data_IF_833485588517
#
_entry.id   IF_833485588517
#
_cell.length_a   1.000
_cell.length_b   1.000
_cell.length_c   1.000
_cell.angle_alpha   90.00
_cell.angle_beta   90.00
_cell.angle_gamma   90.00
#
_symmetry.space_group_name_H-M   'P 1'
#
loop_
_entity.id
_entity.type
_entity.pdbx_description
1 polymer ?
#
# COMPACT_ATOMS: atom_id res chain seq x y z
N UNK A 1 50.21 -15.34 -6.50
CA UNK A 1 49.47 -15.39 -7.81
C UNK A 1 48.03 -15.91 -7.19
N UNK A 2 47.02 -14.95 -6.95
CA UNK A 2 45.43 -15.44 -6.96
C UNK A 2 44.60 -15.28 -8.80
N UNK A 3 44.75 -15.39 -9.17
CA UNK A 3 43.61 -15.14 -10.13
C UNK A 3 42.17 -15.47 -9.68
N UNK A 4 41.54 -14.80 -9.00
CA UNK A 4 40.45 -14.99 -8.22
C UNK A 4 39.47 -15.06 -9.17
N UNK A 5 38.89 -16.37 -10.19
CA UNK A 5 37.62 -16.47 -10.87
C UNK A 5 36.46 -15.94 -10.67
N UNK A 6 36.08 -15.10 -10.27
CA UNK A 6 34.97 -13.72 -9.80
C UNK A 6 34.09 -13.97 -10.66
N UNK A 7 33.06 -14.77 -11.02
CA UNK A 7 31.83 -14.72 -11.93
C UNK A 7 30.79 -14.10 -11.27
N UNK A 8 30.91 -12.60 -12.02
CA UNK A 8 29.96 -11.02 -11.43
C UNK A 8 28.93 -11.51 -12.18
N UNK A 9 27.24 -11.35 -11.76
CA UNK A 9 25.83 -11.29 -12.42
C UNK A 9 25.81 -10.02 -12.79
N UNK A 10 25.27 -10.05 -14.35
CA UNK A 10 24.91 -9.05 -15.06
C UNK A 10 23.20 -8.53 -14.36
N UNK A 11 23.26 -7.26 -13.96
CA UNK A 11 21.96 -6.81 -13.45
C UNK A 11 21.54 -5.65 -14.35
N UNK A 12 20.35 -5.70 -14.58
CA UNK A 12 19.97 -4.52 -15.60
C UNK A 12 18.27 -4.19 -14.55
N UNK A 13 18.13 -3.21 -14.98
CA UNK A 13 16.56 -2.74 -14.31
C UNK A 13 16.47 -1.27 -14.97
N UNK A 14 14.99 -1.42 -15.44
CA UNK A 14 14.53 0.30 -15.83
C UNK A 14 13.26 -0.25 -15.22
N UNK A 15 12.41 1.41 -15.44
CA UNK A 15 10.98 1.58 -14.81
C UNK A 15 10.79 2.22 -15.95
N UNK A 16 9.06 1.91 -16.24
CA UNK A 16 8.09 2.19 -17.12
C UNK A 16 6.78 3.14 -16.74
N UNK A 17 6.84 4.51 -17.68
CA UNK A 17 5.50 4.69 -16.77
C UNK A 17 4.77 5.11 -18.28
N UNK A 18 3.45 3.81 -18.31
CA UNK A 18 2.73 3.52 -19.40
C UNK A 18 1.17 4.67 -19.28
N UNK A 19 0.78 5.42 -18.60
CA UNK A 19 0.07 5.97 -18.26
C UNK A 19 0.71 7.98 -18.59
N UNK A 20 2.05 7.64 -18.37
CA UNK A 20 2.43 9.59 -18.71
C UNK A 20 2.19 10.35 -17.27
N UNK A 21 1.35 9.76 -16.38
CA UNK A 21 1.49 10.62 -15.34
C UNK A 21 2.57 10.82 -13.82
N UNK A 22 3.74 10.74 -14.41
CA UNK A 22 5.06 10.54 -13.96
C UNK A 22 5.31 10.20 -12.57
N UNK A 23 4.56 8.48 -12.71
CA UNK A 23 4.60 7.48 -11.62
C UNK A 23 5.08 6.37 -12.23
N UNK A 24 6.22 5.61 -11.72
CA UNK A 24 6.70 4.50 -12.69
C UNK A 24 5.34 3.41 -12.88
N UNK A 25 5.00 2.91 -13.56
CA UNK A 25 3.96 1.33 -13.19
C UNK A 25 4.48 0.39 -13.39
N UNK A 26 5.59 0.24 -14.09
CA UNK A 26 6.63 -1.20 -13.98
C UNK A 26 7.28 -1.25 -13.93
N UNK A 27 8.61 -2.11 -13.38
CA UNK A 27 9.47 -2.26 -13.18
C UNK A 27 10.44 -3.92 -14.15
N UNK A 28 10.95 -3.78 -14.83
CA UNK A 28 11.53 -4.50 -15.57
C UNK A 28 13.24 -4.66 -14.75
N UNK A 29 12.94 -5.97 -14.51
CA UNK A 29 14.87 -6.41 -13.77
C UNK A 29 15.01 -7.49 -14.30
N UNK A 30 16.59 -7.57 -14.68
CA UNK A 30 17.08 -8.98 -15.72
C UNK A 30 18.17 -8.76 -14.56
N UNK A 31 18.56 -10.24 -14.28
CA UNK A 31 19.51 -10.68 -13.64
C UNK A 31 20.42 -12.30 -14.66
N UNK A 32 21.24 -11.92 -15.41
CA UNK A 32 22.02 -12.61 -16.17
C UNK A 32 23.27 -13.45 -14.63
N UNK A 33 23.28 -14.52 -14.31
CA UNK A 33 24.08 -14.98 -14.23
C UNK A 33 25.03 -16.18 -14.45
N UNK A 34 26.31 -16.16 -15.14
CA UNK A 34 27.52 -16.90 -15.74
C UNK A 34 27.21 -18.32 -15.01
N UNK A 35 26.64 -19.53 -15.68
CA UNK A 35 27.12 -21.19 -15.37
C UNK A 35 28.69 -21.55 -16.35
N UNK A 36 28.67 -22.23 -15.28
CA UNK A 36 29.39 -23.48 -16.04
C UNK A 36 29.25 -24.74 -16.64
N UNK A 37 30.08 -25.13 -17.11
CA UNK A 37 29.66 -26.43 -18.14
C UNK A 37 29.22 -27.43 -16.77
N UNK A 38 28.29 -28.19 -17.09
CA UNK A 38 27.93 -28.86 -15.63
C UNK A 38 26.61 -28.14 -14.64
N UNK A 39 26.45 -27.33 -14.23
CA UNK A 39 26.03 -26.36 -13.22
C UNK A 39 24.77 -26.39 -13.75
N UNK A 40 23.76 -26.62 -12.85
CA UNK A 40 22.20 -26.74 -13.03
C UNK A 40 21.66 -26.44 -11.79
N UNK A 41 20.64 -25.18 -12.39
CA UNK A 41 19.61 -24.27 -11.47
C UNK A 41 18.19 -24.87 -11.42
N UNK A 42 17.96 -25.59 -10.28
CA UNK A 42 17.02 -25.94 -10.29
C UNK A 42 15.70 -24.78 -9.25
N UNK A 43 16.45 -24.05 -8.66
CA UNK A 43 15.60 -23.31 -7.93
C UNK A 43 16.14 -21.79 -7.29
N UNK A 44 15.28 -20.81 -7.43
CA UNK A 44 15.62 -19.60 -7.24
C UNK A 44 14.92 -18.58 -6.23
N UNK A 45 15.64 -17.98 -5.25
CA UNK A 45 15.19 -17.46 -4.10
C UNK A 45 15.84 -16.14 -4.25
N UNK A 46 15.06 -15.21 -4.44
CA UNK A 46 15.03 -13.26 -4.54
C UNK A 46 14.87 -12.53 -3.19
N UNK A 47 15.16 -11.51 -2.99
CA UNK A 47 15.21 -10.61 -2.28
C UNK A 47 14.98 -9.39 -2.73
N UNK A 48 14.22 -8.89 -2.49
CA UNK A 48 14.07 -7.67 -3.52
C UNK A 48 13.95 -6.21 -2.50
N UNK A 49 14.76 -5.31 -1.75
CA UNK A 49 14.24 -4.44 -1.31
C UNK A 49 13.54 -3.06 -1.81
N UNK A 50 12.46 -2.40 -2.04
CA UNK A 50 12.53 -0.77 -2.45
C UNK A 50 12.55 -0.28 -0.98
N UNK A 51 12.40 1.47 -1.42
CA UNK A 51 11.76 2.05 -0.84
C UNK A 51 10.09 2.68 -1.49
N UNK A 52 9.24 2.03 -0.56
CA UNK A 52 7.61 2.24 -0.74
C UNK A 52 7.28 3.59 -0.25
N UNK A 53 6.64 4.28 -1.38
CA UNK A 53 6.27 5.86 -0.92
C UNK A 53 4.99 6.04 -1.03
N UNK A 54 3.93 6.53 -0.50
CA UNK A 54 2.70 6.63 -0.76
C UNK A 54 2.79 8.51 -0.29
N UNK A 55 1.90 9.02 -1.82
CA UNK A 55 2.07 10.44 -1.70
C UNK A 55 0.31 11.17 -1.57
N UNK A 56 -0.20 10.28 -1.48
CA UNK A 56 -2.14 10.08 -1.21
C UNK A 56 -2.52 9.95 -0.16
N UNK A 57 -3.14 11.25 0.75
CA UNK A 57 -4.16 11.45 1.62
C UNK A 57 -3.01 10.91 3.32
N UNK A 58 -1.91 10.40 3.19
CA UNK A 58 -0.66 10.17 4.07
C UNK A 58 0.36 10.09 3.59
N UNK A 59 0.89 10.67 3.92
CA UNK A 59 2.72 10.26 3.66
C UNK A 59 3.70 9.15 4.22
N UNK A 60 3.45 8.31 3.80
CA UNK A 60 4.16 7.41 4.09
C UNK A 60 5.63 6.70 3.84
N UNK A 61 6.42 6.50 4.07
CA UNK A 61 7.53 6.06 3.69
C UNK A 61 8.23 5.29 4.34
N UNK A 62 8.49 3.85 3.56
CA UNK A 62 8.66 2.51 4.51
C UNK A 62 9.92 1.49 3.68
N UNK A 63 10.72 0.95 4.31
CA UNK A 63 11.77 0.17 3.31
C UNK A 63 10.53 -1.19 2.98
N UNK A 64 10.76 -1.65 2.13
CA UNK A 64 9.66 -2.95 2.13
C UNK A 64 10.59 -3.76 1.34
N UNK A 65 10.17 -5.35 1.35
CA UNK A 65 10.35 -6.36 1.11
C UNK A 65 10.12 -7.40 0.43
N UNK A 66 10.07 -7.74 -1.21
CA UNK A 66 9.56 -8.86 -1.56
C UNK A 66 10.16 -9.85 -1.54
N UNK A 67 9.75 -11.40 -1.29
CA UNK A 67 10.54 -12.31 -1.46
C UNK A 67 9.74 -13.09 -2.27
N UNK A 68 10.82 -13.74 -3.39
CA UNK A 68 10.11 -14.54 -4.28
C UNK A 68 10.92 -16.13 -4.55
N UNK A 69 10.14 -17.13 -4.09
CA UNK A 69 10.66 -18.73 -4.33
C UNK A 69 10.13 -19.13 -5.48
N UNK A 70 11.00 -20.04 -6.00
CA UNK A 70 10.65 -20.94 -7.29
C UNK A 70 11.40 -21.61 -7.20
N UNK A 71 10.90 -23.00 -7.72
CA UNK A 71 11.42 -24.28 -7.66
C UNK A 71 11.37 -25.20 -9.53
N UNK A 72 11.88 -25.95 -9.88
CA UNK A 72 11.56 -26.37 -10.90
C UNK A 72 11.87 -28.03 -10.87
N UNK A 73 11.54 -29.00 -10.81
CA UNK A 73 12.33 -30.46 -11.38
C UNK A 73 13.10 -30.31 -11.88
N UNK A 74 13.00 -29.89 -13.28
CA UNK A 74 13.92 -29.71 -14.62
C UNK A 74 14.99 -28.50 -14.48
N UNK A 75 15.99 -28.85 -14.85
CA UNK A 75 17.22 -27.73 -15.14
C UNK A 75 16.49 -26.80 -16.47
N UNK A 76 16.66 -25.44 -15.96
CA UNK A 76 16.19 -24.86 -16.51
C UNK A 76 17.31 -23.32 -16.70
N UNK A 77 17.54 -22.85 -17.97
CA UNK A 77 18.59 -21.72 -17.94
C UNK A 77 17.81 -20.08 -18.55
N UNK A 78 16.41 -20.11 -17.94
CA UNK A 78 15.40 -19.11 -17.79
C UNK A 78 14.18 -19.23 -16.66
N UNK A 79 14.45 -18.16 -15.75
CA UNK A 79 13.37 -17.99 -15.12
C UNK A 79 12.26 -16.80 -15.39
N UNK A 80 11.18 -16.80 -15.91
CA UNK A 80 10.11 -14.82 -15.44
C UNK A 80 9.41 -15.37 -14.83
N UNK A 81 9.35 -14.33 -13.98
CA UNK A 81 8.40 -13.65 -13.12
C UNK A 81 7.79 -12.48 -13.06
N UNK A 82 6.56 -12.50 -12.73
CA UNK A 82 5.35 -11.69 -13.48
C UNK A 82 4.31 -11.12 -12.34
N UNK A 83 4.14 -10.38 -11.77
CA UNK A 83 3.11 -9.78 -10.59
C UNK A 83 3.15 -8.57 -10.46
N UNK A 84 2.25 -8.52 -9.31
CA UNK A 84 1.33 -7.20 -8.87
C UNK A 84 2.52 -7.00 -7.56
N UNK A 85 2.85 -6.04 -7.55
CA UNK A 85 3.02 -5.42 -5.57
C UNK A 85 1.88 -5.21 -4.96
N UNK A 86 1.69 -5.41 -3.63
CA UNK A 86 0.30 -5.37 -3.15
C UNK A 86 1.02 -5.10 -1.88
N UNK A 87 0.75 -3.74 -1.24
CA UNK A 87 0.46 -3.70 0.13
C UNK A 87 -0.46 -4.78 1.61
N UNK A 88 0.19 -5.56 2.14
CA UNK A 88 -0.85 -5.69 3.30
C UNK A 88 -0.67 -5.09 4.44
N UNK A 89 -2.11 -4.68 4.76
CA UNK A 89 -1.99 -3.89 5.59
C UNK A 89 -2.79 -4.39 7.07
N UNK A 90 -2.73 -4.31 8.50
CA UNK A 90 -2.76 -5.13 9.54
C UNK A 90 -3.36 -3.98 10.23
N UNK A 91 -3.05 -2.48 10.01
CA UNK A 91 -3.82 -1.77 10.76
C UNK A 91 -4.07 -0.51 9.83
N UNK A 92 -5.04 0.58 9.91
CA UNK A 92 -5.30 1.82 9.61
C UNK A 92 -3.78 2.76 9.50
N UNK A 93 -3.67 3.51 8.61
CA UNK A 93 -3.12 4.48 8.25
C UNK A 93 -3.08 5.24 8.83
N UNK A 94 -2.31 6.24 9.86
CA UNK A 94 -2.34 7.47 10.43
C UNK A 94 -2.63 8.61 9.38
N UNK A 95 -3.99 9.54 9.47
CA UNK A 95 -3.64 10.32 8.47
C UNK A 95 -2.86 11.33 9.12
N UNK A 96 -1.72 11.38 9.83
CA UNK A 96 -0.83 12.18 10.15
C UNK A 96 0.30 11.02 10.91
N UNK A 97 2.05 11.48 10.75
CA UNK A 97 2.98 11.41 11.23
C UNK A 97 3.56 10.63 10.97
N UNK A 98 4.93 10.19 10.82
CA UNK A 98 6.30 9.61 10.42
C UNK A 98 6.26 8.46 11.02
N UNK A 99 6.06 7.01 10.67
CA UNK A 99 6.34 6.13 11.44
C UNK A 99 7.85 5.75 11.10
N UNK A 100 8.40 6.24 11.93
CA UNK A 100 9.91 5.97 11.66
C UNK A 100 10.15 4.35 11.45
N UNK A 101 9.57 3.46 12.36
CA UNK A 101 9.88 2.07 12.56
C UNK A 101 9.63 1.50 11.31
N UNK A 102 9.06 1.91 10.65
CA UNK A 102 8.60 1.43 8.64
C UNK A 102 10.28 1.73 8.26
N UNK A 103 10.61 2.98 8.29
CA UNK A 103 11.97 3.53 7.79
C UNK A 103 13.36 3.01 8.26
N UNK A 104 13.49 1.91 9.24
CA UNK A 104 14.22 0.71 9.60
C UNK A 104 14.90 0.08 8.24
N UNK A 105 16.18 -0.40 7.76
CA UNK A 105 16.69 -0.97 7.21
C UNK A 105 16.24 -2.43 7.44
N UNK A 106 16.02 -3.04 6.74
CA UNK A 106 15.00 -4.84 6.71
C UNK A 106 16.32 -5.40 7.14
N UNK A 107 17.13 -5.40 6.07
CA UNK A 107 19.00 -5.88 6.10
C UNK A 107 19.46 -4.82 6.61
N UNK A 108 20.09 -5.21 8.27
CA UNK A 108 21.43 -4.33 8.60
C UNK A 108 22.54 -4.81 7.96
N UNK A 109 23.52 -3.86 7.18
CA UNK A 109 25.00 -3.95 6.46
C UNK A 109 25.58 -3.86 7.57
N UNK A 110 25.78 -3.36 8.48
CA UNK A 110 26.47 -3.40 9.62
C UNK A 110 26.21 -4.31 11.00
N UNK A 111 25.66 -4.85 10.51
CA UNK A 111 25.27 -6.30 11.97
C UNK A 111 27.00 -7.51 11.76
N UNK A 112 26.92 -7.88 12.70
CA UNK A 112 28.34 -8.41 13.40
C UNK A 112 27.50 -10.16 13.21
N UNK A 113 26.10 -10.09 13.70
CA UNK A 113 25.54 -11.39 13.91
C UNK A 113 25.05 -11.93 12.59
N UNK A 114 26.08 -13.22 12.26
CA UNK A 114 25.32 -13.88 10.84
C UNK A 114 24.14 -14.05 11.02
N UNK A 115 23.27 -14.08 12.17
CA UNK A 115 22.11 -14.58 12.55
C UNK A 115 20.92 -13.42 11.50
N UNK A 116 21.64 -12.44 11.67
CA UNK A 116 20.63 -11.04 10.98
C UNK A 116 20.54 -11.21 9.44
N UNK A 117 21.19 -12.18 8.77
CA UNK A 117 21.39 -12.30 7.05
C UNK A 117 21.04 -13.75 7.25
N UNK A 118 20.33 -14.44 7.80
CA UNK A 118 19.72 -15.17 7.29
C UNK A 118 18.38 -14.85 6.99
N UNK A 119 17.85 -15.51 5.85
CA UNK A 119 16.77 -15.28 5.04
C UNK A 119 15.27 -15.63 5.90
N UNK A 120 15.30 -16.64 6.89
CA UNK A 120 14.16 -16.82 7.58
C UNK A 120 14.00 -15.80 8.34
N UNK A 121 15.17 -15.29 9.47
CA UNK A 121 14.95 -14.38 9.95
C UNK A 121 14.39 -13.19 9.80
N UNK A 122 15.13 -12.64 8.87
CA UNK A 122 14.82 -11.45 7.86
C UNK A 122 13.51 -11.95 7.49
N UNK A 123 12.66 -12.44 7.24
CA UNK A 123 11.75 -12.19 6.66
C UNK A 123 10.41 -12.53 8.07
N UNK A 124 11.10 -13.02 9.27
CA UNK A 124 10.03 -13.48 10.50
C UNK A 124 10.07 -11.79 10.77
N UNK A 125 11.25 -10.93 10.94
CA UNK A 125 11.20 -9.89 11.07
C UNK A 125 9.98 -8.91 10.44
N UNK A 126 9.86 -9.02 9.02
CA UNK A 126 9.76 -8.46 8.30
C UNK A 126 8.02 -8.84 8.44
N UNK A 127 7.90 -9.94 8.51
CA UNK A 127 6.68 -10.58 8.54
C UNK A 127 5.61 -9.70 10.03
N UNK A 128 6.33 -9.36 10.83
CA UNK A 128 6.06 -8.32 12.45
C UNK A 128 5.77 -7.71 12.50
N UNK A 129 6.24 -6.70 10.59
CA UNK A 129 5.52 -5.56 10.74
C UNK A 129 3.97 -5.19 10.47
N UNK A 130 3.44 -4.09 11.06
CA UNK A 130 1.80 -3.80 10.57
C UNK A 130 1.67 -3.89 9.07
N UNK A 131 2.64 -3.38 8.62
CA UNK A 131 2.70 -3.15 6.88
C UNK A 131 3.91 -3.53 6.30
N UNK A 132 3.62 -4.70 5.19
CA UNK A 132 3.99 -5.54 4.58
C UNK A 132 3.77 -5.75 2.81
N UNK A 133 5.04 -5.55 2.27
CA UNK A 133 4.51 -5.49 0.79
C UNK A 133 5.02 -6.88 0.14
N UNK A 134 3.77 -7.78 -0.86
CA UNK A 134 4.36 -8.79 -1.49
C UNK A 134 3.90 -9.13 -2.47
N UNK A 135 3.76 -9.88 -2.94
CA UNK A 135 3.86 -10.16 -4.73
C UNK A 135 2.52 -10.80 -4.70
N UNK A 136 1.39 -10.29 -5.57
CA UNK A 136 0.19 -10.69 -5.61
C UNK A 136 0.36 -10.76 -7.26
N UNK A 137 -0.70 -12.09 -7.81
CA UNK A 137 -1.05 -12.87 -8.69
C UNK A 137 0.20 -13.47 -9.30
N UNK A 138 1.11 -13.85 -8.96
CA UNK A 138 2.22 -14.18 -9.35
C UNK A 138 2.41 -15.27 -10.24
N UNK A 139 3.16 -15.22 -11.98
CA UNK A 139 3.59 -16.20 -12.50
C UNK A 139 4.93 -16.17 -12.76
N UNK A 140 5.14 -17.78 -12.48
CA UNK A 140 6.30 -18.24 -12.32
C UNK A 140 6.43 -19.16 -14.37
N UNK A 141 7.35 -18.59 -14.93
CA UNK A 141 7.79 -19.41 -16.20
C UNK A 141 9.33 -19.77 -16.27
N UNK A 142 9.60 -21.00 -16.26
CA UNK A 142 10.61 -21.90 -16.39
C UNK A 142 11.24 -22.04 -17.34
N UNK A 143 11.80 -21.90 -18.33
CA UNK A 143 12.69 -22.14 -19.79
C UNK A 143 13.29 -23.59 -19.59
N UNK A 144 13.09 -24.47 -20.11
CA UNK A 144 13.70 -25.67 -20.44
C UNK A 144 15.30 -25.17 -20.39
N UNK A 145 17.02 -25.62 -20.46
CA UNK A 145 17.74 -25.39 -20.75
C UNK A 145 17.85 -26.00 -22.05
N UNK A 146 18.37 -25.20 -23.15
CA UNK A 146 18.79 -25.59 -24.46
C UNK A 146 20.48 -25.96 -24.14
N UNK A 147 20.89 -27.16 -25.33
CA UNK A 147 21.69 -27.60 -25.47
C UNK A 147 23.33 -26.92 -25.29
N UNK A 148 23.55 -25.59 -25.19
CA UNK A 148 24.37 -24.30 -25.13
C UNK A 148 24.10 -23.53 -24.39
N UNK A 149 23.47 -23.13 -23.42
CA UNK A 149 22.77 -22.07 -22.21
C UNK A 149 24.45 -22.07 -21.42
N UNK A 150 24.78 -21.22 -21.82
CA UNK A 150 25.98 -21.23 -20.74
C UNK A 150 25.88 -19.74 -19.39
N UNK A 151 24.87 -19.24 -19.49
CA UNK A 151 23.78 -18.23 -18.74
C UNK A 151 22.57 -18.51 -17.99
N UNK A 152 22.61 -18.54 -16.69
CA UNK A 152 20.99 -18.38 -16.30
C UNK A 152 20.30 -16.81 -16.55
N UNK A 153 19.30 -16.68 -17.06
CA UNK A 153 18.29 -15.66 -16.86
C UNK A 153 17.40 -15.33 -16.46
N UNK A 154 17.68 -14.47 -15.11
CA UNK A 154 16.24 -14.36 -14.13
C UNK A 154 15.53 -13.20 -14.58
N UNK A 155 14.29 -12.79 -15.06
CA UNK A 155 13.46 -11.93 -15.96
C UNK A 155 12.36 -12.10 -14.53
N UNK A 156 12.14 -10.66 -14.19
CA UNK A 156 11.48 -10.01 -12.88
C UNK A 156 10.65 -8.94 -13.58
N UNK A 157 9.07 -9.01 -13.85
CA UNK A 157 8.40 -8.15 -14.21
C UNK A 157 7.47 -7.53 -12.93
N UNK A 158 7.34 -6.60 -12.73
CA UNK A 158 7.02 -5.88 -11.42
C UNK A 158 5.52 -4.88 -11.86
N UNK A 159 4.89 -5.27 -11.16
CA UNK A 159 3.43 -4.31 -11.73
C UNK A 159 3.19 -3.39 -10.41
N UNK A 160 3.02 -2.40 -10.65
CA UNK A 160 2.41 -1.33 -9.85
C UNK A 160 1.07 -0.84 -9.75
N UNK A 161 0.55 -1.93 -9.68
CA UNK A 161 -1.08 -1.39 -9.37
C UNK A 161 -1.64 -0.19 -8.64
N UNK A 162 -2.99 -0.18 -8.65
CA UNK A 162 -3.62 0.95 -7.74
C UNK A 162 -4.05 0.55 -6.46
N UNK A 163 -3.64 1.26 -5.36
CA UNK A 163 -3.65 -0.09 -4.15
C UNK A 163 -5.23 0.86 -3.52
N UNK A 164 -5.80 0.34 -3.02
CA UNK A 164 -7.17 0.90 -1.72
C UNK A 164 -6.45 0.63 -0.27
N UNK A 165 -6.22 1.75 0.44
CA UNK A 165 -5.62 2.06 1.87
C UNK A 165 -6.84 2.43 2.56
N UNK A 166 -6.77 1.76 3.42
CA UNK A 166 -7.29 1.74 5.10
C UNK A 166 -6.58 3.23 5.91
N UNK A 167 -7.10 4.22 5.97
CA UNK A 167 -6.96 5.47 6.90
C UNK A 167 -7.81 5.68 8.16
N UNK A 168 -7.29 6.10 9.54
CA UNK A 168 -8.03 6.38 10.39
C UNK A 168 -7.92 8.37 9.80
N UNK A 169 -9.55 9.01 9.71
CA UNK A 169 -9.48 10.44 9.70
C UNK A 169 -8.73 11.15 10.60
N UNK A 170 -8.77 12.24 10.20
CA UNK A 170 -8.05 13.51 11.26
C UNK A 170 -9.24 13.94 11.60
N UNK A 171 -8.96 14.99 12.96
CA UNK A 171 -9.82 15.69 13.78
C UNK A 171 -10.81 16.33 12.89
N UNK A 172 -10.41 17.25 11.92
CA UNK A 172 -10.97 18.33 11.02
C UNK A 172 -11.93 17.32 9.80
N UNK A 173 -11.27 16.28 9.59
CA UNK A 173 -12.60 15.66 8.62
C UNK A 173 -13.54 14.51 9.40
N UNK A 174 -13.28 14.61 10.67
CA UNK A 174 -14.30 14.00 11.99
C UNK A 174 -15.18 14.83 12.01
N UNK A 175 -14.85 16.43 12.22
CA UNK A 175 -15.30 17.87 12.61
C UNK A 175 -16.53 17.73 11.08
N UNK A 176 -16.12 17.72 10.24
CA UNK A 176 -16.62 17.92 8.88
C UNK A 176 -17.59 16.80 8.72
N UNK A 177 -17.26 15.73 9.23
CA UNK A 177 -18.54 14.84 8.87
C UNK A 177 -19.63 15.22 9.86
N UNK A 178 -19.30 15.35 11.26
CA UNK A 178 -20.18 15.81 12.56
C UNK A 178 -21.19 16.88 12.02
N UNK A 179 -20.69 17.83 11.35
CA UNK A 179 -21.34 18.96 11.05
C UNK A 179 -22.60 18.60 10.18
N UNK A 180 -21.76 17.88 8.63
CA UNK A 180 -23.21 17.23 8.04
C UNK A 180 -24.11 16.26 8.82
N UNK A 181 -23.93 15.46 9.62
CA UNK A 181 -24.75 14.81 10.13
C UNK A 181 -25.63 15.35 11.01
N UNK A 182 -25.06 16.71 11.70
CA UNK A 182 -25.92 17.13 12.81
C UNK A 182 -27.09 18.46 12.19
N UNK A 183 -26.76 18.73 11.09
CA UNK A 183 -27.30 19.37 10.05
C UNK A 183 -28.95 18.70 9.98
N UNK A 184 -28.36 17.68 9.06
CA UNK A 184 -29.29 16.35 8.86
C UNK A 184 -30.36 16.07 9.91
N UNK A 185 -29.82 16.29 11.19
CA UNK A 185 -30.70 15.85 12.09
C UNK A 185 -31.41 16.79 12.53
N UNK A 186 -30.88 18.52 12.72
CA UNK A 186 -31.98 19.54 13.08
C UNK A 186 -33.15 19.46 12.04
N UNK A 187 -32.48 19.80 11.24
CA UNK A 187 -33.90 19.94 9.82
C UNK A 187 -35.04 18.96 10.33
N UNK A 188 -34.71 17.59 10.50
CA UNK A 188 -35.89 16.13 10.93
C UNK A 188 -36.23 17.20 12.42
N UNK A 189 -35.64 17.76 13.56
CA UNK A 189 -36.26 17.91 14.22
C UNK A 189 -37.19 19.08 14.49
N UNK A 190 -36.31 19.87 13.99
CA UNK A 190 -37.45 21.37 13.40
C UNK A 190 -38.60 20.91 12.84
N UNK A 191 -38.60 20.15 11.57
CA UNK A 191 -39.85 19.91 10.90
C UNK A 191 -41.25 19.04 12.09
N UNK A 192 -40.40 18.29 12.52
CA UNK A 192 -41.32 17.43 13.85
C UNK A 192 -41.92 18.68 15.24
N UNK A 193 -41.12 19.51 15.19
CA UNK A 193 -41.18 20.61 16.22
C UNK A 193 -42.09 21.33 15.47
N UNK A 194 -42.41 22.00 14.68
CA UNK A 194 -42.83 22.85 14.19
C UNK A 194 -44.28 22.23 14.14
N UNK A 195 -44.56 21.03 13.38
CA UNK A 195 -46.00 20.05 13.80
C UNK A 195 -46.47 19.80 15.01
N UNK A 196 -45.59 20.01 16.16
CA UNK A 196 -46.10 19.69 17.30
C UNK A 196 -46.49 20.97 17.77
N UNK A 197 -46.04 22.25 17.72
CA UNK A 197 -46.06 23.67 18.02
C UNK A 197 -47.84 24.22 17.35
N UNK A 198 -47.51 23.77 16.07
CA UNK A 198 -48.70 23.82 15.20
C UNK A 198 -50.20 23.16 15.97
N UNK A 199 -49.95 21.78 16.45
CA UNK A 199 -50.95 21.04 16.74
C UNK A 199 -51.11 21.55 18.39
N UNK A 200 -50.01 22.28 19.13
CA UNK A 200 -50.50 22.32 20.60
C UNK A 200 -51.46 23.51 20.39
N UNK A 201 -51.19 24.58 19.79
CA UNK A 201 -51.48 26.23 19.36
C UNK A 201 -52.62 26.10 18.73
N UNK A 202 -53.13 25.51 17.69
CA UNK A 202 -54.70 24.49 17.43
C UNK A 202 -55.08 23.97 18.33
N UNK A 203 -55.22 23.37 19.06
CA UNK A 203 -56.02 22.61 20.27
C UNK A 203 -55.73 23.42 21.69
N UNK A 204 -55.34 24.67 21.80
CA UNK A 204 -54.85 25.28 22.81
C UNK A 204 -54.89 24.76 24.00
N UNK A 205 -53.84 23.54 23.96
CA UNK A 205 -53.42 22.90 25.21
C UNK A 205 -52.72 23.34 26.12
N UNK A 206 -52.42 24.55 25.56
CA UNK A 206 -51.52 25.54 26.89
C UNK A 206 -52.08 27.23 26.67
N UNK A 207 -52.39 27.48 27.78
CA UNK A 207 -53.20 29.00 27.96
C UNK A 207 -52.39 30.05 26.91
N UNK A 208 -52.88 30.78 26.11
CA UNK A 208 -52.01 31.65 25.18
C UNK A 208 -52.84 32.98 25.21
N UNK A 209 -52.29 33.71 25.37
CA UNK A 209 -52.55 35.39 25.58
C UNK A 209 -52.36 35.87 24.11
N UNK A 210 -53.37 36.71 23.61
CA UNK A 210 -53.62 37.42 22.61
C UNK A 210 -52.58 38.61 23.05
N UNK A 211 -51.54 38.48 22.26
CA UNK A 211 -50.45 40.05 21.83
C UNK A 211 -51.75 41.39 21.24
N UNK A 212 -51.97 42.56 21.81
CA UNK A 212 -52.94 43.70 21.06
C UNK A 212 -52.32 43.85 20.47
N UNK A 213 -52.01 43.68 19.03
CA UNK A 213 -51.71 44.14 17.66
C UNK A 213 -52.42 46.01 18.19
N UNK A 214 -50.99 46.83 18.23
CA UNK A 214 -51.20 48.56 17.89
C UNK A 214 -52.48 49.04 17.07
N UNK A 215 -53.57 48.80 17.53
CA UNK A 215 -54.60 49.99 16.41
C UNK A 215 -54.10 50.87 15.77
N UNK A 216 -53.57 51.64 15.50
CA UNK A 216 -52.87 52.61 14.59
C UNK A 216 -54.20 53.78 14.43
N UNK A 217 -54.42 54.77 15.76
CA UNK A 217 -54.95 55.41 16.33
C UNK A 217 -54.97 56.76 15.04
N UNK A 218 -56.26 56.70 14.54
CA UNK A 218 -56.37 57.50 13.47
C UNK A 218 -57.24 58.76 13.99
N UNK A 219 -55.99 60.00 14.38
CA UNK A 219 -56.79 61.42 14.92
C UNK A 219 -57.73 62.20 13.90
N UNK A 220 -58.45 62.30 14.27
CA UNK A 220 -59.78 63.59 13.59
C UNK A 220 -59.11 65.16 14.19
#
# INVERSE_FOLDING_TARGET
MVARNYRAPVVSSYEEDLNQDGKKDNLYLEIEVPLEEGERVHAVKLLLGFDFRLYTMTRLQMNSLIYIASSSAIASNQLTVIGDITLNQREPLKHRGVNNYLKENIIKPDSTDPEDYDIATILENYARRNLTTYLSNPFYVWTPRGESASSFLLKVRLQYPTLTLEYTPGVWQVLKMAWVQYLAILVVFTVIFWRIKEYVFTNQIVPTWAAASDVAGKWQ
#
